data_IF_968694405074
#
_entry.id   IF_968694405074
#
_cell.length_a   1.000
_cell.length_b   1.000
_cell.length_c   1.000
_cell.angle_alpha   90.00
_cell.angle_beta   90.00
_cell.angle_gamma   90.00
#
_symmetry.space_group_name_H-M   'P 1'
#
loop_
_entity.id
_entity.type
_entity.pdbx_description
1 polymer ?
#
# COMPACT_ATOMS: atom_id res chain seq x y z
N UNK A 1 -29.76 -12.00 -6.15
CA UNK A 1 -28.33 -11.44 -6.50
C UNK A 1 -27.73 -12.27 -6.95
N UNK A 2 -27.11 -12.16 -8.32
CA UNK A 2 -26.01 -13.15 -8.63
C UNK A 2 -24.57 -13.29 -8.62
N UNK A 3 -24.15 -14.29 -7.94
CA UNK A 3 -22.65 -14.78 -7.76
C UNK A 3 -22.39 -14.37 -8.81
N UNK A 4 -21.53 -13.26 -8.40
CA UNK A 4 -20.32 -12.36 -9.21
C UNK A 4 -19.05 -12.56 -9.41
N UNK A 5 -18.96 -14.41 -10.16
CA UNK A 5 -17.40 -15.14 -10.15
C UNK A 5 -16.15 -13.61 -10.46
N UNK A 6 -16.41 -13.04 -11.03
CA UNK A 6 -15.31 -11.87 -11.76
C UNK A 6 -14.77 -11.07 -10.65
N UNK A 7 -16.01 -10.63 -9.65
CA UNK A 7 -15.93 -9.66 -8.91
C UNK A 7 -15.31 -10.58 -7.54
N UNK A 8 -15.43 -11.77 -7.14
CA UNK A 8 -14.77 -12.69 -6.35
C UNK A 8 -13.49 -12.94 -6.58
N UNK A 9 -13.43 -13.31 -8.04
CA UNK A 9 -11.72 -13.30 -8.66
C UNK A 9 -11.12 -12.44 -8.09
N UNK A 10 -11.88 -11.16 -8.87
CA UNK A 10 -11.22 -9.74 -8.67
C UNK A 10 -10.97 -9.45 -7.21
N UNK A 11 -11.17 -9.44 -6.47
CA UNK A 11 -11.06 -9.28 -4.68
C UNK A 11 -9.83 -10.33 -4.36
N UNK A 12 -10.09 -11.70 -4.77
CA UNK A 12 -8.87 -12.90 -4.57
C UNK A 12 -7.40 -12.66 -5.28
N UNK A 13 -7.52 -12.06 -6.54
CA UNK A 13 -6.25 -12.05 -7.00
C UNK A 13 -5.35 -10.44 -7.61
N UNK A 14 -5.78 -9.13 -6.31
CA UNK A 14 -5.52 -8.35 -6.17
C UNK A 14 -4.17 -7.82 -6.25
N UNK A 15 -3.71 -7.33 -7.55
CA UNK A 15 -2.05 -6.83 -7.67
C UNK A 15 -2.17 -5.46 -8.53
N UNK A 16 -0.71 -4.74 -8.07
CA UNK A 16 -0.84 -3.32 -9.16
C UNK A 16 0.28 -4.03 -10.28
N UNK A 17 -0.36 -3.85 -11.39
CA UNK A 17 0.81 -4.63 -12.23
C UNK A 17 2.19 -3.74 -12.75
N UNK A 18 2.95 -4.09 -12.96
CA UNK A 18 4.70 -3.87 -12.62
C UNK A 18 4.55 -1.90 -13.60
N UNK A 19 3.81 -1.98 -14.51
CA UNK A 19 4.25 -0.33 -15.00
C UNK A 19 3.72 0.44 -14.14
N UNK A 20 2.86 -0.22 -13.21
CA UNK A 20 1.64 1.39 -12.40
C UNK A 20 2.26 0.89 -11.16
N UNK A 21 3.60 0.41 -10.40
CA UNK A 21 3.91 0.23 -9.46
C UNK A 21 5.20 1.15 -8.82
N UNK A 22 4.57 2.88 -8.60
CA UNK A 22 4.46 3.91 -7.80
C UNK A 22 6.27 3.71 -7.13
N UNK A 23 5.94 2.65 -6.42
CA UNK A 23 6.69 2.24 -5.94
C UNK A 23 7.81 1.42 -5.42
N UNK A 24 8.94 1.08 -6.63
CA UNK A 24 10.01 0.04 -7.02
C UNK A 24 10.84 -0.46 -5.81
N UNK A 25 11.47 -1.54 -6.00
CA UNK A 25 12.24 -2.49 -4.79
C UNK A 25 13.80 -0.99 -4.54
N UNK A 26 14.52 -0.45 -6.16
CA UNK A 26 15.28 0.52 -6.35
C UNK A 26 15.19 1.92 -5.35
N UNK A 27 13.69 2.10 -6.02
CA UNK A 27 13.59 3.34 -5.15
C UNK A 27 13.51 3.03 -3.16
N UNK A 28 12.59 2.61 -2.90
CA UNK A 28 12.04 2.17 -1.60
C UNK A 28 13.83 1.62 -0.80
N UNK A 29 14.76 1.12 -1.32
CA UNK A 29 15.95 1.05 -1.07
C UNK A 29 16.53 2.56 -0.82
N UNK A 30 17.24 3.44 -2.57
CA UNK A 30 17.30 4.57 -2.20
C UNK A 30 16.51 5.84 -1.08
N UNK A 31 15.38 5.62 -1.14
CA UNK A 31 14.79 6.73 -0.64
C UNK A 31 14.75 6.24 1.24
N UNK A 32 14.94 4.75 1.63
CA UNK A 32 14.71 4.23 2.90
C UNK A 32 14.16 5.27 4.48
N UNK A 33 15.27 6.05 4.16
CA UNK A 33 15.20 7.35 5.07
C UNK A 33 13.90 8.29 5.11
N UNK A 34 13.88 8.82 3.76
CA UNK A 34 12.58 9.53 3.95
C UNK A 34 11.31 8.88 3.58
N UNK A 35 11.38 7.61 3.34
CA UNK A 35 10.17 6.68 3.79
C UNK A 35 10.33 6.36 5.19
N UNK A 36 11.23 6.44 5.91
CA UNK A 36 11.05 6.15 7.78
C UNK A 36 10.42 7.54 8.35
N UNK A 37 10.84 8.48 7.68
CA UNK A 37 10.61 9.85 8.43
C UNK A 37 9.02 9.70 7.94
N UNK A 38 8.44 9.34 6.98
CA UNK A 38 7.21 9.81 6.47
C UNK A 38 6.17 8.37 7.72
N UNK A 39 7.08 7.61 7.78
CA UNK A 39 6.11 6.50 8.48
C UNK A 39 6.41 7.21 10.15
N UNK A 40 7.22 7.76 10.65
CA UNK A 40 8.00 8.20 11.67
C UNK A 40 6.60 9.34 11.99
N UNK A 41 6.40 10.66 11.55
CA UNK A 41 5.51 11.26 11.62
C UNK A 41 3.79 10.75 11.68
N UNK A 42 3.66 9.93 11.17
CA UNK A 42 2.57 8.88 11.52
C UNK A 42 2.39 8.13 12.77
N UNK A 43 3.31 8.11 13.70
CA UNK A 43 3.99 8.03 15.05
C UNK A 43 3.85 6.46 15.50
N UNK A 44 4.23 5.47 13.87
CA UNK A 44 4.91 4.60 14.10
C UNK A 44 5.71 4.35 15.24
N UNK A 45 5.62 3.02 15.70
CA UNK A 45 6.71 3.03 16.75
C UNK A 45 8.54 2.09 15.96
N UNK A 46 9.26 2.13 16.41
CA UNK A 46 10.11 0.85 15.39
C UNK A 46 9.54 0.10 14.74
N UNK A 47 9.08 -0.91 15.73
CA UNK A 47 8.86 -2.41 15.48
C UNK A 47 7.56 -1.97 14.31
N UNK A 48 6.52 -0.90 14.30
CA UNK A 48 5.61 -0.90 13.57
C UNK A 48 5.80 -0.54 11.91
N UNK A 49 7.06 0.30 12.44
CA UNK A 49 7.48 0.85 10.89
C UNK A 49 8.20 -0.39 10.30
N UNK A 50 9.00 -1.60 10.92
CA UNK A 50 9.68 -2.49 10.73
C UNK A 50 8.50 -2.90 9.88
N UNK A 51 7.40 -3.35 10.49
CA UNK A 51 6.18 -3.93 9.59
C UNK A 51 5.52 -3.33 8.34
N UNK A 52 5.16 -1.68 8.41
CA UNK A 52 4.95 -1.45 7.15
C UNK A 52 6.38 -1.15 5.89
N UNK A 53 7.49 -1.09 6.32
CA UNK A 53 8.62 -1.29 5.26
C UNK A 53 8.53 -2.75 4.62
N UNK A 54 8.00 -4.01 5.73
CA UNK A 54 7.66 -5.39 5.27
C UNK A 54 6.62 -5.67 4.27
N UNK A 55 5.17 -4.62 4.28
CA UNK A 55 4.10 -4.76 3.41
C UNK A 55 4.85 -3.70 2.00
N UNK A 56 5.72 -2.75 2.18
CA UNK A 56 5.93 -1.70 0.96
C UNK A 56 6.91 -2.68 0.31
N UNK A 57 7.85 -3.64 1.28
CA UNK A 57 8.90 -4.46 0.32
C UNK A 57 7.87 -5.52 -0.61
N UNK A 58 7.08 -6.32 0.09
CA UNK A 58 6.39 -7.35 -1.14
C UNK A 58 5.90 -6.15 -1.93
N UNK A 59 4.88 -5.36 -1.80
CA UNK A 59 3.95 -4.20 -3.00
C UNK A 59 5.21 -4.26 -3.91
N UNK A 60 6.70 -3.49 -3.60
CA UNK A 60 7.64 -3.40 -4.81
C UNK A 60 7.96 -4.49 -5.18
N UNK A 61 8.13 -5.49 -4.82
CA UNK A 61 8.86 -6.68 -5.59
C UNK A 61 7.66 -7.71 -6.20
N UNK A 62 6.30 -7.85 -6.36
CA UNK A 62 5.26 -8.41 -6.69
C UNK A 62 3.98 -7.93 -7.03
N UNK A 63 3.83 -6.48 -6.43
CA UNK A 63 2.27 -5.68 -6.21
C UNK A 63 1.51 -6.25 -5.63
N UNK A 64 1.29 -7.66 -5.21
CA UNK A 64 0.79 -8.62 -4.57
C UNK A 64 0.81 -8.33 -2.89
N UNK A 65 0.28 -8.20 -1.63
CA UNK A 65 0.76 -8.12 -0.38
C UNK A 65 -0.44 -9.40 -0.08
N UNK A 66 0.29 -10.40 0.10
CA UNK A 66 -0.62 -11.29 1.06
C UNK A 66 0.01 -12.05 2.13
N UNK A 67 1.21 -11.38 2.88
CA UNK A 67 1.66 -12.09 3.75
C UNK A 67 0.97 -12.43 5.15
N UNK A 68 1.29 -13.65 5.63
CA UNK A 68 0.65 -13.82 7.47
C UNK A 68 1.59 -13.23 7.70
N UNK A 69 0.96 -12.91 9.54
CA UNK A 69 1.83 -12.13 10.36
C UNK A 69 3.41 -13.37 10.70
N UNK A 70 3.19 -14.73 10.70
CA UNK A 70 4.47 -15.30 10.89
C UNK A 70 5.63 -15.03 9.84
N UNK A 71 5.01 -14.60 8.61
CA UNK A 71 6.27 -14.40 7.85
C UNK A 71 7.15 -12.97 7.83
N UNK A 72 6.11 -12.54 8.69
CA UNK A 72 6.98 -11.36 9.23
C UNK A 72 7.74 -11.88 10.70
N UNK A 73 7.12 -12.18 11.00
CA UNK A 73 8.20 -12.77 12.66
C UNK A 73 9.41 -13.13 11.69
N UNK A 74 9.47 -14.58 10.82
CA UNK A 74 10.53 -15.15 10.24
C UNK A 74 11.60 -14.70 9.42
N UNK A 75 11.15 -13.25 8.78
CA UNK A 75 11.49 -12.16 8.47
C UNK A 75 12.19 -11.15 8.69
N UNK A 76 11.70 -10.51 9.94
CA UNK A 76 12.22 -9.32 10.31
C UNK A 76 12.51 -10.04 11.98
N UNK A 77 12.39 -10.93 12.56
CA UNK A 77 12.53 -11.31 14.56
C UNK A 77 12.10 -10.50 15.24
N UNK A 78 10.79 -10.28 15.01
CA UNK A 78 9.95 -8.97 15.55
C UNK A 78 8.72 -10.06 15.64
N UNK A 79 7.79 -9.55 17.13
CA UNK A 79 6.55 -10.51 17.02
C UNK A 79 5.24 -10.12 16.34
N UNK A 80 4.90 -10.60 16.03
CA UNK A 80 3.51 -10.99 15.16
C UNK A 80 2.38 -9.61 16.11
N UNK A 81 2.41 -9.29 17.16
CA UNK A 81 1.59 -8.40 17.87
C UNK A 81 1.89 -6.41 17.05
N UNK A 82 3.12 -6.73 16.76
CA UNK A 82 3.71 -5.12 16.41
C UNK A 82 3.32 -5.25 14.83
N UNK A 83 3.27 -6.15 14.07
CA UNK A 83 2.28 -6.62 12.81
C UNK A 83 1.11 -5.79 12.75
N UNK A 84 0.31 -6.71 13.74
CA UNK A 84 -1.13 -6.21 13.80
C UNK A 84 -1.30 -4.75 14.69
N UNK A 85 -0.73 -4.49 15.13
CA UNK A 85 -0.57 -3.04 15.64
C UNK A 85 -0.29 -2.09 14.45
N UNK A 86 1.04 -2.37 14.03
CA UNK A 86 1.07 -1.33 12.49
C UNK A 86 -0.06 -1.46 11.72
N UNK A 87 -0.71 -2.89 10.99
CA UNK A 87 -1.72 -2.48 9.96
C UNK A 87 -2.83 -1.92 10.43
N UNK A 88 -3.12 -2.06 12.09
CA UNK A 88 -4.20 -1.46 12.42
C UNK A 88 -3.99 -0.18 12.67
N UNK A 89 -2.99 0.72 12.36
CA UNK A 89 -2.46 2.42 12.84
C UNK A 89 -2.84 2.55 11.23
N UNK A 90 -2.09 1.96 10.43
CA UNK A 90 -2.45 2.23 8.94
C UNK A 90 -3.88 2.19 8.57
N UNK A 91 -4.84 1.20 9.01
CA UNK A 91 -6.31 0.93 8.52
C UNK A 91 -6.68 2.37 9.53
N UNK A 92 -6.78 2.26 10.17
CA UNK A 92 -7.61 3.72 11.05
C UNK A 92 -6.63 5.03 10.55
N UNK A 93 -5.62 5.21 9.88
CA UNK A 93 -5.37 6.25 9.18
C UNK A 93 -6.22 6.13 7.98
N UNK A 94 -6.41 5.20 7.14
CA UNK A 94 -7.23 4.87 5.83
C UNK A 94 -6.65 4.75 4.63
N UNK A 95 -5.16 4.73 4.93
CA UNK A 95 -3.55 4.19 4.03
C UNK A 95 -3.64 2.69 3.16
N UNK A 96 -4.19 2.02 4.12
CA UNK A 96 -4.50 0.48 3.88
C UNK A 96 -5.58 -0.10 3.90
N UNK A 97 -6.37 -0.73 3.09
CA UNK A 97 -7.19 -1.96 3.42
C UNK A 97 -7.00 -3.06 3.55
N UNK A 98 -7.37 -3.90 3.89
CA UNK A 98 -7.58 -5.26 4.25
C UNK A 98 -8.10 -6.02 4.06
N UNK A 99 -8.31 -6.77 3.33
CA UNK A 99 -9.41 -7.71 2.59
C UNK A 99 -9.16 -9.11 3.37
N UNK A 100 -10.15 -9.78 3.22
CA UNK A 100 -10.06 -10.97 4.18
C UNK A 100 -10.18 -12.10 2.50
N UNK A 101 -9.44 -12.94 2.44
CA UNK A 101 -9.05 -14.13 1.54
C UNK A 101 -10.15 -15.22 1.85
N UNK A 102 -11.09 -15.87 1.28
CA UNK A 102 -11.59 -17.07 1.36
C UNK A 102 -11.28 -18.56 0.16
N UNK A 103 -10.93 -19.19 0.84
CA UNK A 103 -11.56 -20.13 -0.36
C UNK A 103 -12.58 -21.33 0.13
N UNK A 104 -13.73 -21.49 -0.05
CA UNK A 104 -14.28 -23.14 0.44
C UNK A 104 -14.96 -22.23 1.34
N UNK A 105 -15.55 -21.06 1.76
CA UNK A 105 -15.86 -20.74 2.81
C UNK A 105 -14.48 -20.21 4.14
N UNK A 106 -13.30 -21.16 3.88
CA UNK A 106 -12.52 -20.72 4.46
C UNK A 106 -11.17 -19.71 4.65
N UNK A 107 -11.27 -18.82 5.64
CA UNK A 107 -10.27 -17.47 5.29
C UNK A 107 -8.26 -18.38 5.54
N UNK A 108 -8.29 -18.22 3.92
CA UNK A 108 -6.80 -18.74 3.28
C UNK A 108 -5.69 -17.52 3.89
N UNK A 109 -6.14 -16.46 3.75
CA UNK A 109 -5.03 -15.34 4.07
C UNK A 109 -5.65 -13.71 4.22
N UNK A 110 -4.90 -12.38 3.55
CA UNK A 110 -5.44 -11.24 3.80
C UNK A 110 -4.34 -10.97 2.79
N UNK A 111 -5.32 -10.14 1.93
CA UNK A 111 -5.05 -9.13 1.04
C UNK A 111 -4.45 -7.76 1.45
N UNK A 112 -3.50 -7.08 1.62
CA UNK A 112 -2.89 -5.69 2.31
C UNK A 112 -3.03 -4.71 0.91
N UNK A 113 -4.46 -3.43 0.68
CA UNK A 113 -4.27 -2.79 -0.31
C UNK A 113 -3.53 -1.61 -0.22
N UNK A 114 -2.16 -1.64 -0.58
CA UNK A 114 -1.26 -0.41 -0.21
C UNK A 114 -0.94 0.90 -1.00
N UNK A 115 -2.33 0.91 -2.09
CA UNK A 115 -2.29 1.86 -2.79
C UNK A 115 -1.98 3.31 -2.48
N UNK A 116 -3.21 3.60 -1.32
CA UNK A 116 -3.22 5.04 -1.23
C UNK A 116 -1.86 5.42 0.06
N UNK A 117 -1.48 4.36 0.88
CA UNK A 117 0.17 4.38 1.50
C UNK A 117 1.20 4.57 -0.09
N UNK A 118 0.54 3.90 -0.78
CA UNK A 118 1.94 4.37 -2.11
C UNK A 118 2.26 5.50 -2.39
N UNK A 119 0.84 5.69 -2.79
CA UNK A 119 0.41 7.14 -3.41
C UNK A 119 0.48 8.69 -2.41
N UNK A 120 0.89 8.81 -0.91
CA UNK A 120 0.87 9.22 -0.02
C UNK A 120 2.20 9.58 -0.18
N UNK A 121 3.27 8.23 -0.05
CA UNK A 121 4.87 8.19 -0.30
C UNK A 121 4.96 8.37 -1.67
N UNK A 122 4.71 8.33 -2.68
CA UNK A 122 5.21 8.82 -4.17
C UNK A 122 5.05 10.51 -3.65
N UNK A 123 4.14 11.21 -3.37
CA UNK A 123 3.91 12.12 -3.20
C UNK A 123 4.68 13.01 -2.49
N UNK A 124 5.16 12.51 -1.06
CA UNK A 124 5.79 12.95 -0.34
C UNK A 124 7.42 12.71 -0.86
N UNK A 125 7.99 11.81 -1.24
CA UNK A 125 8.95 12.02 -1.74
C UNK A 125 9.46 12.67 -3.18
N UNK A 126 8.32 13.31 -3.95
CA UNK A 126 8.51 14.39 -5.03
C UNK A 126 8.64 15.67 -3.94
N UNK A 127 7.94 16.04 -3.19
CA UNK A 127 8.09 17.28 -2.22
C UNK A 127 9.25 17.24 -1.83
N UNK A 128 9.81 15.86 -1.71
CA UNK A 128 11.63 16.17 -0.79
C UNK A 128 12.40 16.61 -2.21
N UNK A 129 12.06 16.55 -3.56
CA UNK A 129 12.91 16.61 -4.41
C UNK A 129 13.40 15.18 -5.00
N UNK A 130 12.39 13.67 -5.57
CA UNK A 130 12.74 12.90 -5.49
C UNK A 130 12.34 13.15 -7.19
N UNK A 131 12.60 12.88 -8.12
CA UNK A 131 12.29 12.84 -9.50
C UNK A 131 11.62 11.58 -9.72
N UNK A 132 10.35 11.40 -10.51
CA UNK A 132 9.84 9.89 -11.03
C UNK A 132 9.72 10.19 -12.44
N UNK A 133 10.56 9.32 -12.86
CA UNK A 133 11.06 9.71 -14.36
C UNK A 133 9.53 8.35 -15.09
N UNK A 134 8.80 7.54 -14.74
CA UNK A 134 7.58 6.72 -15.24
C UNK A 134 6.32 7.62 -15.41
N UNK A 135 5.95 8.10 -16.92
CA UNK A 135 4.60 8.82 -17.27
C UNK A 135 3.39 8.63 -16.44
N UNK A 136 3.57 7.32 -15.60
CA UNK A 136 1.98 6.86 -14.56
C UNK A 136 1.77 7.18 -13.54
N UNK A 137 3.30 7.36 -12.70
CA UNK A 137 3.41 8.18 -11.08
C UNK A 137 3.48 9.82 -11.59
N UNK A 138 4.03 10.39 -12.57
CA UNK A 138 3.63 11.44 -13.00
C UNK A 138 2.39 12.28 -13.47
N UNK A 139 2.13 11.58 -14.11
CA UNK A 139 0.27 11.72 -14.30
C UNK A 139 -0.68 11.73 -13.38
N UNK A 140 -0.42 10.68 -12.37
CA UNK A 140 -1.03 10.56 -11.05
C UNK A 140 -0.51 12.06 -10.01
N UNK A 141 0.59 12.13 -9.84
CA UNK A 141 0.99 13.49 -9.08
C UNK A 141 0.64 14.92 -9.92
N UNK A 142 0.84 14.99 -10.86
CA UNK A 142 0.13 16.33 -11.47
C UNK A 142 -1.62 16.43 -11.37
N UNK A 143 -2.40 15.30 -11.43
CA UNK A 143 -3.37 15.12 -11.39
C UNK A 143 -4.14 15.65 -10.14
N UNK A 144 -2.94 15.23 -9.04
CA UNK A 144 -3.64 15.69 -7.73
C UNK A 144 -2.51 16.89 -6.82
N UNK A 145 -1.83 18.11 -7.68
CA UNK A 145 -1.10 18.78 -7.49
C UNK A 145 -1.38 19.52 -5.93
N UNK A 146 -2.51 20.41 -6.32
CA UNK A 146 -2.83 21.40 -5.65
C UNK A 146 -3.76 20.79 -4.17
N UNK A 147 -4.17 19.75 -4.43
CA UNK A 147 -5.00 19.69 -3.20
C UNK A 147 -4.46 18.43 -2.45
N UNK A 148 -3.34 17.74 -2.65
CA UNK A 148 -3.00 16.06 -2.52
C UNK A 148 -3.75 15.98 -0.87
N UNK A 149 -3.18 16.49 -0.15
CA UNK A 149 -2.92 16.22 1.41
C UNK A 149 -4.62 16.23 1.77
N UNK A 150 -4.94 17.12 1.47
CA UNK A 150 -6.63 17.76 1.98
C UNK A 150 -7.70 16.49 0.94
N UNK A 151 -7.14 15.99 0.29
CA UNK A 151 -8.17 15.35 -0.52
C UNK A 151 -7.72 14.10 -0.33
N UNK A 152 -6.61 13.01 -0.39
CA UNK A 152 -6.73 11.96 -0.27
C UNK A 152 -6.90 10.64 0.78
N UNK A 153 -7.53 11.45 1.69
CA UNK A 153 -8.19 10.89 2.92
C UNK A 153 -9.68 10.48 2.64
N UNK A 154 -10.32 11.25 1.52
CA UNK A 154 -11.71 11.21 0.99
C UNK A 154 -11.75 10.38 -0.45
N UNK A 155 -10.44 10.00 -0.87
CA UNK A 155 -10.84 9.77 -2.45
C UNK A 155 -10.51 7.94 -2.45
N UNK A 156 -11.05 7.37 -3.14
CA UNK A 156 -10.25 5.70 -3.26
C UNK A 156 -8.74 5.85 -4.35
N UNK A 157 -8.09 5.42 -3.99
CA UNK A 157 -7.30 4.89 -4.41
C UNK A 157 -6.89 3.41 -4.92
N UNK A 158 -6.74 3.18 -6.22
CA UNK A 158 -6.42 1.70 -7.12
C UNK A 158 -6.11 1.68 -8.02
N UNK A 159 -4.27 2.04 -7.76
CA UNK A 159 -3.68 2.08 -8.45
C UNK A 159 -3.39 0.69 -10.11
N UNK A 160 -4.17 -0.18 -9.72
CA UNK A 160 -4.25 -0.94 -10.58
C UNK A 160 -5.45 -1.02 -12.00
N UNK A 161 -6.39 -0.12 -11.68
CA UNK A 161 -7.29 0.35 -12.10
C UNK A 161 -6.95 1.58 -13.46
N UNK A 162 -7.49 1.07 -14.17
CA UNK A 162 -7.80 2.18 -15.49
C UNK A 162 -7.70 3.59 -14.77
N UNK A 163 -8.78 3.97 -14.38
CA UNK A 163 -8.74 5.37 -13.60
C UNK A 163 -8.06 5.04 -12.00
N UNK A 164 -7.26 5.51 -11.79
CA UNK A 164 -6.68 5.24 -10.33
C UNK A 164 -7.64 5.54 -9.05
N UNK A 165 -7.92 7.21 -9.35
CA UNK A 165 -8.39 7.97 -8.56
C UNK A 165 -9.99 7.88 -8.50
N UNK A 166 -10.68 7.74 -7.77
CA UNK A 166 -12.19 8.02 -8.03
C UNK A 166 -13.01 8.10 -6.15
N UNK A 167 -13.98 8.69 -6.62
CA UNK A 167 -14.77 9.19 -5.33
C UNK A 167 -15.28 7.76 -4.63
N UNK A 168 -15.34 7.70 -3.45
CA UNK A 168 -16.32 6.30 -2.67
C UNK A 168 -17.55 6.15 -3.19
N UNK A 169 -17.82 4.96 -3.46
CA UNK A 169 -18.86 4.65 -4.05
C UNK A 169 -19.99 3.92 -3.06
#
# INVERSE_FOLDING_TARGET
>A
DCYNKRRILEAMTYGVPAPRRMLTPGLLLKKHDYIRTYLLNMHLTTAERDAAFFLLRIYAYYGKVYPKAPNYTEDCYRSKRSFWRAVAKLERAGLIDRINRYLNHLQISNCYRLDKLVLCLARYLAEHGCPFQDKFTQDILCRTADSFWRTITRIRVRLRDPNPLGMPA
#
